data_IF_695732850840
#
_entry.id   IF_695732850840
#
_cell.length_a   1.000
_cell.length_b   1.000
_cell.length_c   1.000
_cell.angle_alpha   90.00
_cell.angle_beta   90.00
_cell.angle_gamma   90.00
#
_symmetry.space_group_name_H-M   'P 1'
#
loop_
_entity.id
_entity.type
_entity.pdbx_description
1 polymer ?
#
# COMPACT_ATOMS: atom_id res chain seq x y z
N UNK A 1 18.04 -26.26 35.24
CA UNK A 1 18.73 -25.51 34.21
C UNK A 1 18.26 -26.11 32.91
N UNK A 2 17.09 -27.39 32.44
CA UNK A 2 16.91 -27.59 31.40
C UNK A 2 15.83 -26.34 30.69
N UNK A 3 14.61 -25.48 31.76
CA UNK A 3 13.58 -24.11 31.45
C UNK A 3 14.77 -23.38 31.66
N UNK A 4 15.50 -22.84 31.85
CA UNK A 4 16.51 -21.79 31.27
C UNK A 4 16.81 -21.41 29.59
N UNK A 5 16.98 -22.88 29.32
CA UNK A 5 17.72 -23.07 27.97
C UNK A 5 16.54 -22.63 26.88
N UNK A 6 15.03 -23.17 27.24
CA UNK A 6 14.25 -22.94 26.34
C UNK A 6 13.69 -21.72 25.88
N UNK A 7 13.89 -20.45 27.32
CA UNK A 7 13.57 -19.28 26.62
C UNK A 7 14.95 -18.42 25.86
N UNK A 8 15.87 -19.00 26.23
CA UNK A 8 17.04 -18.00 25.70
C UNK A 8 16.42 -19.10 23.64
N UNK A 9 15.87 -19.91 23.48
CA UNK A 9 16.22 -20.44 22.19
C UNK A 9 14.68 -19.51 21.42
N UNK A 10 13.97 -19.37 22.14
CA UNK A 10 12.60 -18.46 21.79
C UNK A 10 12.84 -17.12 21.58
N UNK A 11 13.91 -16.79 22.32
CA UNK A 11 14.09 -15.27 21.60
C UNK A 11 14.93 -15.14 21.05
N UNK A 12 16.19 -16.06 20.45
CA UNK A 12 16.95 -15.99 19.59
C UNK A 12 16.63 -16.04 18.51
N UNK A 13 15.09 -16.99 18.36
CA UNK A 13 14.52 -17.33 16.86
C UNK A 13 14.01 -16.24 16.50
N UNK A 14 12.75 -15.46 17.63
CA UNK A 14 12.13 -13.79 17.14
C UNK A 14 13.34 -12.90 16.38
N UNK A 15 14.57 -12.59 17.08
CA UNK A 15 15.18 -12.04 16.23
C UNK A 15 15.45 -11.70 14.88
N UNK A 16 15.75 -12.87 14.15
CA UNK A 16 16.25 -13.25 12.69
C UNK A 16 14.89 -12.98 12.29
N UNK A 17 13.68 -13.56 12.36
CA UNK A 17 12.48 -13.02 11.81
C UNK A 17 12.37 -11.27 11.81
N UNK A 18 12.36 -10.72 12.81
CA UNK A 18 12.69 -8.85 12.88
C UNK A 18 13.55 -8.24 12.05
N UNK A 19 14.89 -9.14 12.06
CA UNK A 19 15.55 -8.23 11.08
C UNK A 19 15.66 -8.85 9.53
N UNK A 20 15.06 -10.00 9.17
CA UNK A 20 14.50 -10.17 7.83
C UNK A 20 13.09 -9.08 7.76
N UNK A 21 12.53 -8.87 8.39
CA UNK A 21 11.47 -7.85 8.43
C UNK A 21 11.73 -6.48 7.63
N UNK A 22 12.89 -5.90 8.45
CA UNK A 22 13.32 -4.71 8.82
C UNK A 22 14.14 -4.50 7.31
N UNK A 23 14.67 -5.39 6.72
CA UNK A 23 15.28 -5.66 5.54
C UNK A 23 14.55 -5.17 4.95
N UNK A 24 13.27 -6.27 3.95
CA UNK A 24 12.23 -5.97 3.41
C UNK A 24 11.59 -5.01 3.12
N UNK A 25 11.10 -4.03 4.69
CA UNK A 25 10.41 -2.68 4.85
C UNK A 25 11.46 -2.01 4.17
N UNK A 26 12.87 -1.62 4.48
CA UNK A 26 13.62 -1.14 4.06
C UNK A 26 14.01 -1.33 2.08
N UNK A 27 14.32 -2.38 1.43
CA UNK A 27 14.13 -2.62 0.47
C UNK A 27 12.84 -2.23 -0.48
N UNK A 28 11.54 -2.28 0.38
CA UNK A 28 10.27 -2.25 -0.32
C UNK A 28 10.01 -0.30 -0.50
N UNK A 29 10.74 0.09 0.20
CA UNK A 29 10.45 1.17 0.62
C UNK A 29 11.63 2.13 0.19
N UNK A 30 12.83 1.47 -0.52
CA UNK A 30 13.74 2.20 -1.76
C UNK A 30 12.99 1.84 -3.11
N UNK A 31 12.74 0.47 -3.38
CA UNK A 31 12.20 0.21 -4.76
C UNK A 31 11.25 1.23 -4.82
N UNK A 32 10.13 1.37 -4.30
CA UNK A 32 9.23 2.42 -4.34
C UNK A 32 9.76 3.46 -5.02
N UNK A 33 10.58 4.18 -4.00
CA UNK A 33 11.23 5.91 -4.18
C UNK A 33 11.65 5.44 -5.59
N UNK A 34 12.84 4.49 -5.68
CA UNK A 34 13.76 4.47 -6.88
C UNK A 34 12.29 4.49 -7.99
N UNK A 35 11.19 3.81 -8.20
CA UNK A 35 10.70 4.22 -9.00
C UNK A 35 9.56 5.31 -9.34
N UNK A 36 9.41 6.11 -8.43
CA UNK A 36 8.99 7.64 -8.39
C UNK A 36 9.91 7.98 -9.26
N UNK A 37 11.01 7.96 -8.62
CA UNK A 37 12.52 9.09 -9.42
C UNK A 37 12.83 8.33 -10.42
N UNK A 38 12.76 7.53 -11.20
CA UNK A 38 12.81 7.08 -12.48
C UNK A 38 11.31 8.04 -13.40
N UNK A 39 10.32 7.94 -12.68
CA UNK A 39 9.20 8.19 -13.11
C UNK A 39 8.88 9.72 -13.67
N UNK A 40 9.59 10.54 -12.50
CA UNK A 40 9.85 11.84 -12.70
C UNK A 40 11.37 12.52 -13.89
N UNK A 41 12.19 11.39 -13.81
CA UNK A 41 13.37 11.92 -15.11
C UNK A 41 12.82 11.72 -16.25
N UNK A 42 11.55 10.44 -16.71
CA UNK A 42 11.19 9.79 -17.60
C UNK A 42 10.45 10.68 -18.14
N UNK A 43 9.37 11.45 -17.49
CA UNK A 43 8.15 12.51 -18.02
C UNK A 43 8.52 13.95 -17.82
N UNK A 44 9.93 14.38 -17.45
CA UNK A 44 10.50 15.92 -17.37
C UNK A 44 9.21 16.26 -16.07
N UNK A 45 9.47 16.17 -15.03
CA UNK A 45 8.54 16.35 -14.07
C UNK A 45 9.57 17.43 -13.20
N UNK A 46 9.00 18.42 -12.81
CA UNK A 46 10.03 19.54 -11.72
C UNK A 46 10.96 18.99 -10.89
N UNK A 47 11.60 18.32 -11.08
CA UNK A 47 12.39 17.72 -9.40
C UNK A 47 11.88 17.60 -8.01
N UNK A 48 11.47 18.93 -7.62
CA UNK A 48 10.19 19.04 -6.75
C UNK A 48 8.98 18.20 -6.37
N UNK A 49 8.63 17.83 -7.60
CA UNK A 49 7.41 16.58 -8.08
C UNK A 49 8.10 15.50 -7.36
N UNK A 50 9.02 15.13 -6.70
CA UNK A 50 9.71 13.75 -6.04
C UNK A 50 8.92 14.05 -4.65
N UNK A 51 9.03 15.16 -3.96
CA UNK A 51 8.65 15.90 -2.78
C UNK A 51 6.81 15.65 -2.52
N UNK A 52 6.58 16.35 -3.80
CA UNK A 52 4.75 16.31 -3.99
C UNK A 52 4.37 14.95 -4.26
N UNK A 53 5.12 14.20 -5.00
CA UNK A 53 4.89 12.50 -5.67
C UNK A 53 4.65 11.47 -4.21
N UNK A 54 6.13 11.46 -3.69
CA UNK A 54 6.04 11.17 -2.58
C UNK A 54 4.97 11.15 -1.17
N UNK A 55 4.63 12.77 -0.85
CA UNK A 55 3.76 12.79 -0.05
C UNK A 55 2.23 12.80 -1.18
N UNK A 56 2.13 12.44 -1.87
CA UNK A 56 0.85 12.52 -2.55
C UNK A 56 -0.26 11.75 -1.95
N UNK A 57 0.50 10.55 -1.63
CA UNK A 57 -0.67 9.37 -0.79
C UNK A 57 -0.54 9.63 0.12
N UNK A 58 0.31 10.05 1.14
CA UNK A 58 0.25 10.19 2.63
C UNK A 58 -0.92 11.62 2.99
N UNK A 59 -0.25 13.17 2.20
CA UNK A 59 -1.59 13.79 2.19
C UNK A 59 -2.85 13.68 1.74
N UNK A 60 -3.43 12.54 0.50
CA UNK A 60 -4.35 12.13 0.37
C UNK A 60 -5.15 11.24 1.25
N UNK A 61 -4.16 9.95 2.40
CA UNK A 61 -4.59 9.46 3.12
C UNK A 61 -4.95 10.33 4.27
N UNK A 62 -4.13 11.64 4.52
CA UNK A 62 -4.36 12.52 5.83
C UNK A 62 -5.56 13.46 5.73
N UNK A 63 -5.76 13.44 4.56
CA UNK A 63 -7.10 14.24 4.22
C UNK A 63 -8.48 13.86 4.00
N UNK A 64 -8.17 12.15 3.81
CA UNK A 64 -9.22 11.07 4.19
C UNK A 64 -9.90 11.42 5.56
N UNK A 65 -8.21 11.25 6.40
CA UNK A 65 -9.06 10.99 8.43
C UNK A 65 -9.63 12.23 8.75
N UNK A 66 -9.04 13.57 7.79
CA UNK A 66 -8.93 14.71 8.39
C UNK A 66 -10.36 15.57 8.29
N UNK A 67 -11.38 14.79 6.76
CA UNK A 67 -12.59 15.01 6.56
C UNK A 67 -13.92 14.21 6.72
N UNK A 68 -13.20 12.96 7.88
CA UNK A 68 -13.98 11.80 8.45
C UNK A 68 -14.67 10.78 7.48
N UNK A 69 -13.96 10.58 6.23
CA UNK A 69 -14.05 9.70 5.23
C UNK A 69 -13.33 8.38 5.59
N UNK A 70 -12.34 8.53 6.45
CA UNK A 70 -11.27 7.39 7.11
C UNK A 70 -11.29 7.80 8.57
N UNK A 71 -11.92 6.61 9.33
CA UNK A 71 -11.88 7.09 10.95
C UNK A 71 -10.92 7.14 11.17
N UNK A 72 -9.73 6.56 11.05
CA UNK A 72 -8.35 6.26 11.83
C UNK A 72 -8.06 5.31 10.59
N UNK A 73 -6.51 4.94 10.63
CA UNK A 73 -5.40 4.41 9.62
C UNK A 73 -5.59 2.63 9.94
N UNK A 74 -6.34 2.02 9.90
CA UNK A 74 -6.45 0.83 10.56
C UNK A 74 -7.63 -0.24 8.91
N UNK A 75 -7.04 -1.23 9.15
CA UNK A 75 -7.96 -2.08 8.54
C UNK A 75 -9.30 -2.04 8.11
N UNK A 76 -10.05 -2.14 9.23
CA UNK A 76 -11.35 -1.77 9.56
C UNK A 76 -12.06 -0.68 8.54
N UNK A 77 -11.17 0.49 9.14
CA UNK A 77 -11.53 1.94 8.52
C UNK A 77 -11.59 1.77 6.86
N UNK A 78 -10.86 1.14 6.06
CA UNK A 78 -10.21 0.83 5.20
C UNK A 78 -11.22 0.63 4.41
N UNK A 79 -12.01 -0.87 4.82
CA UNK A 79 -12.82 -1.70 3.92
C UNK A 79 -14.50 -0.93 4.55
N UNK A 80 -14.62 -0.25 5.39
CA UNK A 80 -15.61 0.86 6.04
C UNK A 80 -15.60 1.78 4.29
N UNK A 81 -14.68 2.36 4.23
CA UNK A 81 -14.43 3.27 3.22
C UNK A 81 -14.95 2.47 2.29
N UNK A 82 -14.37 1.64 1.55
CA UNK A 82 -14.68 1.12 0.31
C UNK A 82 -15.79 0.40 0.32
N UNK A 83 -16.84 0.15 1.20
CA UNK A 83 -18.05 0.37 0.99
C UNK A 83 -18.80 1.31 0.84
N UNK A 84 -18.84 2.24 1.54
CA UNK A 84 -19.25 3.69 1.19
C UNK A 84 -18.90 4.41 0.17
N UNK A 85 -18.10 3.41 -0.67
CA UNK A 85 -17.30 4.50 -2.30
C UNK A 85 -18.50 3.59 -3.38
N UNK A 86 -19.00 2.84 -2.71
CA UNK A 86 -20.23 2.48 -3.70
C UNK A 86 -21.21 3.17 -3.95
N UNK A 87 -21.40 3.96 -3.17
CA UNK A 87 -22.36 5.37 -3.15
C UNK A 87 -21.82 6.79 -3.68
N UNK A 88 -22.45 7.20 -5.14
CA UNK A 88 -22.21 7.80 -5.82
C UNK A 88 -21.55 9.32 -4.79
N UNK A 89 -22.78 9.68 -4.25
CA UNK A 89 -22.58 10.81 -3.56
C UNK A 89 -21.07 11.13 -2.32
N UNK A 90 -21.03 10.08 -1.53
CA UNK A 90 -19.79 10.09 -1.05
C UNK A 90 -18.34 10.00 -2.16
N UNK A 91 -18.58 9.37 -3.37
CA UNK A 91 -17.04 9.90 -4.29
C UNK A 91 -17.24 10.93 -4.83
N UNK A 92 -18.06 11.68 -4.51
CA UNK A 92 -17.85 13.09 -5.04
C UNK A 92 -17.88 13.90 -4.16
N UNK A 93 -18.50 13.78 -2.91
CA UNK A 93 -17.93 14.41 -1.59
C UNK A 93 -16.59 14.15 -1.32
N UNK A 94 -16.06 13.27 -1.66
CA UNK A 94 -14.30 13.00 -1.43
C UNK A 94 -13.25 14.25 -2.22
N UNK A 95 -13.93 13.63 -4.07
CA UNK A 95 -13.04 14.90 -4.83
C UNK A 95 -13.26 15.77 -4.93
N UNK A 96 -14.42 16.39 -4.33
CA UNK A 96 -14.79 17.67 -4.43
C UNK A 96 -13.64 18.97 -2.72
N UNK A 97 -13.75 17.42 -1.82
CA UNK A 97 -13.63 18.37 0.01
C UNK A 97 -11.56 18.05 -0.23
N UNK A 98 -11.48 16.89 -1.13
CA UNK A 98 -9.65 17.18 -1.63
C UNK A 98 -9.27 17.48 -2.47
N UNK A 99 -10.11 18.03 -3.40
CA UNK A 99 -9.88 18.58 -4.80
C UNK A 99 -9.04 17.87 -5.62
N UNK A 100 -9.46 16.31 -5.39
CA UNK A 100 -8.47 15.14 -6.28
C UNK A 100 -8.78 14.95 -7.68
N UNK A 101 -7.84 14.72 -8.68
CA UNK A 101 -8.20 14.52 -10.07
C UNK A 101 -8.08 15.50 -11.10
N UNK A 102 -6.69 16.50 -10.30
CA UNK A 102 -6.69 17.44 -11.09
C UNK A 102 -4.95 17.48 -11.60
N UNK A 103 -4.80 17.74 -12.94
CA UNK A 103 -3.37 17.79 -13.01
C UNK A 103 -2.36 16.61 -13.27
N UNK A 104 -1.05 16.79 -12.42
CA UNK A 104 -0.10 15.81 -12.83
C UNK A 104 -0.68 14.88 -11.64
N UNK A 105 -1.22 14.75 -11.11
CA UNK A 105 -2.44 13.59 -10.02
C UNK A 105 -2.66 12.41 -10.97
N UNK A 106 -3.09 13.11 -11.96
CA UNK A 106 -4.07 11.79 -12.28
C UNK A 106 -2.52 10.90 -13.28
N UNK A 107 -1.81 11.59 -13.63
CA UNK A 107 -0.73 10.49 -14.21
C UNK A 107 0.24 9.99 -13.07
N UNK A 108 0.34 10.47 -12.44
CA UNK A 108 1.01 10.12 -11.10
C UNK A 108 0.33 8.53 -10.45
N UNK A 109 -1.02 8.85 -9.83
CA UNK A 109 -1.27 7.90 -9.03
C UNK A 109 -1.95 6.56 -9.74
N UNK A 110 -2.36 7.10 -11.20
CA UNK A 110 -2.83 5.51 -12.15
C UNK A 110 -2.06 4.29 -12.50
N UNK A 111 -0.88 3.74 -11.66
CA UNK A 111 -0.04 2.76 -11.32
C UNK A 111 -0.48 2.02 -10.42
N UNK A 112 -1.24 1.48 -10.17
CA UNK A 112 -1.02 -0.12 -9.06
C UNK A 112 -0.59 -1.17 -9.00
N UNK A 113 0.62 -1.04 -10.20
CA UNK A 113 1.62 -1.79 -11.09
C UNK A 113 2.74 -1.38 -10.73
N UNK A 114 2.65 -0.55 -10.06
CA UNK A 114 3.99 0.00 -9.92
C UNK A 114 4.00 -0.93 -8.51
N UNK A 115 3.62 -0.35 -7.43
CA UNK A 115 3.80 -1.21 -5.85
C UNK A 115 4.08 -2.12 -6.07
N UNK A 116 3.24 -3.10 -7.32
CA UNK A 116 3.53 -4.58 -7.50
C UNK A 116 4.81 -4.86 -7.68
N UNK A 117 5.06 -3.98 -8.68
CA UNK A 117 6.00 -4.62 -9.41
C UNK A 117 7.12 -4.50 -8.55
N UNK A 118 7.55 -3.57 -7.58
CA UNK A 118 8.50 -3.98 -6.39
C UNK A 118 8.19 -4.93 -5.65
N UNK A 119 7.29 -5.08 -5.37
CA UNK A 119 6.74 -6.60 -5.21
C UNK A 119 7.37 -7.93 -5.20
N UNK A 120 6.89 -7.66 -6.60
CA UNK A 120 7.62 -8.81 -7.76
C UNK A 120 8.96 -9.00 -7.51
N UNK A 121 9.51 -7.55 -7.90
CA UNK A 121 11.24 -7.92 -7.21
C UNK A 121 11.28 -8.54 -6.38
N UNK A 122 11.09 -8.19 -4.99
CA UNK A 122 11.50 -8.39 -3.56
C UNK A 122 10.70 -9.73 -3.51
N UNK A 123 9.80 -10.39 -3.78
CA UNK A 123 8.59 -11.46 -3.39
C UNK A 123 9.48 -12.89 -4.58
N UNK A 124 9.11 -12.51 -5.99
CA UNK A 124 9.38 -13.49 -6.45
C UNK A 124 10.71 -13.66 -7.36
N UNK A 125 11.17 -12.44 -7.54
CA UNK A 125 12.69 -12.67 -8.69
C UNK A 125 13.57 -12.61 -7.01
N UNK A 126 13.67 -12.06 -5.80
CA UNK A 126 14.71 -12.00 -4.89
C UNK A 126 14.45 -13.17 -4.02
N UNK A 127 13.10 -13.50 -3.76
CA UNK A 127 12.63 -14.83 -3.22
C UNK A 127 12.57 -14.11 -1.52
N UNK A 128 12.63 -13.22 -1.12
CA UNK A 128 12.83 -12.69 0.44
C UNK A 128 11.76 -13.43 1.41
N UNK A 129 10.78 -13.96 0.76
CA UNK A 129 9.48 -14.03 1.67
C UNK A 129 9.61 -15.72 0.91
N UNK A 130 8.69 -16.75 1.59
CA UNK A 130 7.78 -17.38 1.51
C UNK A 130 6.08 -17.70 0.91
N UNK A 131 5.88 -18.39 0.19
CA UNK A 131 4.35 -18.59 0.29
C UNK A 131 3.38 -18.58 1.24
N UNK A 132 3.62 -18.58 2.22
CA UNK A 132 2.77 -18.80 3.59
C UNK A 132 3.20 -16.71 4.28
N UNK A 133 4.05 -16.18 3.78
CA UNK A 133 4.20 -14.99 4.34
C UNK A 133 2.90 -14.05 3.50
N UNK A 134 2.15 -12.51 4.57
CA UNK A 134 1.92 -12.34 3.93
C UNK A 134 2.09 -11.42 2.58
N UNK A 135 3.21 -10.86 2.48
CA UNK A 135 3.78 -10.14 1.42
C UNK A 135 3.54 -11.24 0.14
N UNK A 136 3.65 -12.17 0.22
CA UNK A 136 3.29 -13.18 -0.98
C UNK A 136 1.92 -13.07 -1.65
N UNK A 137 0.97 -13.07 -0.08
CA UNK A 137 -0.27 -13.05 -0.75
C UNK A 137 -0.98 -11.94 -0.95
N UNK A 138 -0.64 -11.19 -0.34
CA UNK A 138 -0.69 -9.60 -0.81
C UNK A 138 -0.01 -9.34 -2.43
N UNK A 139 0.81 -9.95 -3.06
CA UNK A 139 0.79 -9.35 -4.40
C UNK A 139 0.47 -10.59 -5.05
N UNK A 140 -0.05 -11.70 -4.95
CA UNK A 140 -1.49 -12.84 -5.51
C UNK A 140 -2.40 -11.74 -5.99
N UNK A 141 -2.92 -11.86 -4.91
CA UNK A 141 -4.08 -10.53 -4.55
C UNK A 141 -3.72 -9.34 -5.68
N UNK A 142 -3.11 -8.59 -5.05
CA UNK A 142 -2.98 -7.16 -6.09
C UNK A 142 -2.61 -7.61 -7.70
N UNK A 143 -2.51 -8.96 -8.16
CA UNK A 143 -2.05 -9.65 -9.49
C UNK A 143 -3.31 -9.61 -10.24
N UNK A 144 -4.18 -10.20 -8.99
CA UNK A 144 -5.64 -10.73 -9.51
C UNK A 144 -6.50 -9.38 -9.55
N UNK A 145 -6.47 -8.31 -8.36
CA UNK A 145 -7.21 -7.03 -9.02
C UNK A 145 -6.58 -6.66 -10.27
N UNK A 146 -5.21 -6.75 -10.49
CA UNK A 146 -4.99 -5.59 -11.86
C UNK A 146 -5.42 -6.83 -13.06
N UNK A 147 -5.77 -7.62 -13.02
CA UNK A 147 -6.06 -8.26 -14.09
C UNK A 147 -7.77 -8.89 -14.15
N UNK A 148 -9.05 -8.19 -13.09
CA UNK A 148 -10.29 -8.77 -13.40
C UNK A 148 -10.84 -7.09 -13.20
N UNK A 149 -12.06 -7.26 -13.65
CA UNK A 149 -13.30 -6.22 -13.40
C UNK A 149 -14.25 -6.14 -12.04
N UNK A 150 -14.15 -7.27 -11.44
CA UNK A 150 -14.89 -7.18 -10.16
C UNK A 150 -13.65 -7.03 -9.11
N UNK A 151 -13.48 -5.93 -8.21
CA UNK A 151 -12.43 -5.75 -7.23
C UNK A 151 -12.84 -5.68 -5.81
N UNK A 152 -14.05 -5.45 -5.92
CA UNK A 152 -14.25 -4.87 -3.92
C UNK A 152 -14.33 -6.19 -3.38
N UNK A 153 -14.50 -7.73 -3.36
CA UNK A 153 -14.28 -8.66 -3.01
C UNK A 153 -12.60 -9.11 -3.06
N UNK A 154 -11.89 -8.40 -4.02
CA UNK A 154 -10.62 -8.83 -3.46
C UNK A 154 -9.84 -7.63 -3.34
N UNK A 155 -10.10 -6.90 -2.99
CA UNK A 155 -10.02 -5.81 -1.73
C UNK A 155 -9.58 -6.11 -0.71
N UNK A 156 -11.47 -6.20 -0.20
CA UNK A 156 -11.34 -6.44 0.97
C UNK A 156 -9.93 -7.81 1.70
N UNK A 157 -10.09 -8.99 1.26
CA UNK A 157 -9.04 -9.74 0.84
C UNK A 157 -7.92 -9.66 0.76
N UNK A 158 -7.06 -8.24 0.27
CA UNK A 158 -6.21 -7.99 0.06
C UNK A 158 -5.88 -7.04 1.14
N UNK A 159 -6.56 -6.19 2.10
CA UNK A 159 -6.59 -5.88 3.13
C UNK A 159 -6.17 -6.49 3.80
N UNK A 160 -7.12 -7.71 4.44
CA UNK A 160 -6.98 -8.81 5.33
C UNK A 160 -6.11 -9.45 5.65
N UNK A 161 -4.87 -9.53 4.37
CA UNK A 161 -3.83 -10.05 4.14
C UNK A 161 -2.93 -9.48 5.18
N UNK A 162 -2.37 -8.02 4.77
CA UNK A 162 -1.73 -7.19 5.56
C UNK A 162 -1.43 -6.93 7.40
N UNK A 163 -1.08 -7.57 8.09
CA UNK A 163 -1.35 -7.80 9.72
C UNK A 163 -1.55 -6.43 10.12
N UNK A 164 -2.17 -6.32 11.31
CA UNK A 164 -1.99 -4.87 11.80
C UNK A 164 -1.45 -4.17 11.98
N UNK A 165 -0.07 -4.77 12.60
CA UNK A 165 1.42 -4.01 12.85
C UNK A 165 2.03 -3.47 11.47
N UNK A 166 1.74 -4.37 10.21
CA UNK A 166 2.40 -4.26 9.28
C UNK A 166 1.58 -3.24 8.36
N UNK A 167 0.41 -3.17 8.93
CA UNK A 167 -0.86 -1.97 8.16
C UNK A 167 -0.48 -0.75 8.74
N UNK A 168 0.48 -0.49 9.92
CA UNK A 168 0.66 0.64 10.20
C UNK A 168 1.76 1.56 9.48
N UNK A 169 2.46 0.60 8.35
CA UNK A 169 3.58 1.13 7.47
C UNK A 169 3.05 1.29 6.66
N UNK A 170 3.25 2.42 5.85
CA UNK A 170 2.82 3.27 4.43
C UNK A 170 2.87 2.59 3.54
N UNK A 171 4.35 1.89 3.34
CA UNK A 171 4.50 0.59 2.43
C UNK A 171 3.97 0.02 1.98
N UNK A 172 3.10 -0.80 2.94
CA UNK A 172 2.23 -1.85 2.85
C UNK A 172 0.75 -1.11 1.91
N UNK A 173 0.22 0.27 2.81
CA UNK A 173 -0.98 0.92 2.10
C UNK A 173 -1.06 1.47 1.12
N UNK A 174 0.24 1.61 0.77
CA UNK A 174 0.27 2.19 -1.27
C UNK A 174 -0.90 1.71 -1.62
N UNK A 175 -1.07 0.39 -1.77
CA UNK A 175 -1.56 -0.27 -2.90
C UNK A 175 -2.90 0.20 -2.41
N UNK A 176 -3.61 0.05 -0.79
CA UNK A 176 -4.69 0.34 -0.86
C UNK A 176 -5.17 1.66 -1.15
N UNK A 177 -4.82 2.61 -0.94
CA UNK A 177 -4.76 4.22 -0.97
C UNK A 177 -5.04 4.35 -2.43
N UNK A 178 -3.76 3.76 -3.59
CA UNK A 178 -4.06 4.22 -4.61
C UNK A 178 -5.75 3.34 -5.04
N UNK A 179 -5.84 2.33 -4.55
CA UNK A 179 -7.02 1.54 -4.78
C UNK A 179 -8.13 2.49 -4.85
N UNK A 180 -8.10 2.82 -3.66
CA UNK A 180 -9.48 4.20 -3.18
C UNK A 180 -9.08 5.02 -4.39
N UNK A 181 -8.29 5.89 -4.43
CA UNK A 181 -8.31 7.06 -5.69
C UNK A 181 -8.33 6.19 -7.13
N UNK A 182 -8.05 5.09 -7.34
CA UNK A 182 -8.82 4.54 -8.54
C UNK A 182 -10.24 4.46 -8.53
N UNK A 183 -11.46 4.02 -7.29
CA UNK A 183 -12.03 4.15 -7.33
C UNK A 183 -12.98 5.31 -7.38
N UNK A 184 -12.36 6.21 -7.26
CA UNK A 184 -13.04 8.00 -7.39
C UNK A 184 -12.83 8.26 -8.74
N UNK A 185 -11.68 8.03 -9.39
CA UNK A 185 -11.54 8.67 -10.82
C UNK A 185 -11.67 7.60 -11.74
N UNK A 186 -11.44 5.97 -11.84
CA UNK A 186 -11.74 5.66 -13.14
C UNK A 186 -12.77 4.15 -13.40
N UNK A 187 -13.57 3.81 -11.91
CA UNK A 187 -14.62 3.62 -11.80
C UNK A 187 -15.75 4.20 -11.21
#
# INVERSE_FOLDING_TARGET
MKKILIVFIVLLSSCKGTQENILFDQKLEMCQKARVDNRINIFGAPKDSIFHYMNFLSGFENGLVLHGFLNKIDRKSYKNLFLELKQEKIKKSIIKKLETGKGLEKDIVHCIVEDLGCLVLLVDINKLVDKNDFRYKMLRLGEEIGNKQEYNSLIDMLIDQIPEREFKKIEYRRIVIRLVYFKLHFE
#
